data_IF_075045503666
#
_entry.id   IF_075045503666
#
_cell.length_a   1.000
_cell.length_b   1.000
_cell.length_c   1.000
_cell.angle_alpha   90.00
_cell.angle_beta   90.00
_cell.angle_gamma   90.00
#
_symmetry.space_group_name_H-M   'P 1'
#
loop_
_entity.id
_entity.type
_entity.pdbx_description
1 polymer ?
#
# COMPACT_ATOMS: atom_id res chain seq x y z
N UNK A 1 60.73 4.43 -9.40
CA UNK A 1 59.98 5.58 -9.08
C UNK A 1 58.49 4.58 -9.18
N UNK A 2 57.05 3.36 -8.65
CA UNK A 2 56.60 2.81 -9.32
C UNK A 2 55.18 3.24 -8.68
N UNK A 3 54.50 4.45 -9.03
CA UNK A 3 53.15 4.98 -8.83
C UNK A 3 51.98 4.35 -8.56
N UNK A 4 51.67 3.53 -7.58
CA UNK A 4 50.29 2.37 -7.75
C UNK A 4 49.26 3.53 -7.36
N UNK A 5 48.61 4.42 -8.00
CA UNK A 5 47.36 4.94 -7.90
C UNK A 5 46.09 3.96 -7.59
N UNK A 6 46.10 3.69 -6.30
CA UNK A 6 45.11 2.63 -5.81
C UNK A 6 43.83 3.64 -5.90
N UNK A 7 43.05 3.30 -7.37
CA UNK A 7 41.64 3.45 -7.41
C UNK A 7 40.89 2.91 -6.01
N UNK A 8 40.33 3.97 -5.44
CA UNK A 8 39.02 3.43 -4.18
C UNK A 8 37.78 3.57 -5.40
N UNK A 9 37.26 2.09 -5.90
CA UNK A 9 36.12 2.05 -6.29
C UNK A 9 35.04 2.42 -5.10
N UNK A 10 34.53 3.66 -4.84
CA UNK A 10 33.12 3.94 -3.89
C UNK A 10 32.02 3.18 -4.54
N UNK A 11 31.38 1.64 -4.18
CA UNK A 11 30.50 1.61 -4.28
C UNK A 11 29.47 2.02 -3.73
N UNK A 12 28.43 3.30 -4.69
CA UNK A 12 27.34 3.61 -4.49
C UNK A 12 26.19 2.61 -4.58
N UNK A 13 26.26 2.37 -3.14
CA UNK A 13 24.13 1.80 -3.09
C UNK A 13 23.38 2.86 -3.69
N UNK A 14 22.95 2.43 -4.95
CA UNK A 14 22.11 3.17 -5.27
C UNK A 14 20.57 2.55 -4.17
N UNK A 15 20.33 2.78 -3.65
CA UNK A 15 19.56 2.88 -2.68
C UNK A 15 18.45 3.48 -3.59
N UNK A 16 17.88 2.73 -4.40
CA UNK A 16 16.57 2.73 -4.96
C UNK A 16 15.97 2.92 -3.61
N UNK A 17 15.51 4.24 -3.68
CA UNK A 17 14.30 4.51 -2.36
C UNK A 17 12.94 3.99 -3.11
N UNK A 18 12.59 2.92 -2.58
CA UNK A 18 11.23 2.34 -3.19
C UNK A 18 10.60 3.29 -2.27
N UNK A 19 9.56 4.29 -3.05
CA UNK A 19 9.25 5.31 -2.87
C UNK A 19 7.99 4.91 -2.34
N UNK A 20 8.21 5.18 -0.79
CA UNK A 20 6.75 4.83 0.32
C UNK A 20 5.50 5.30 -0.29
N UNK A 21 5.39 5.68 -1.46
CA UNK A 21 3.79 6.42 -1.90
C UNK A 21 3.79 6.13 -3.20
N UNK A 22 2.52 5.06 -3.29
CA UNK A 22 1.97 5.23 -4.25
C UNK A 22 1.58 6.57 -4.71
N UNK A 23 1.46 6.75 -6.38
CA UNK A 23 0.45 7.96 -6.66
C UNK A 23 -0.77 7.41 -7.69
N UNK A 24 -1.16 6.14 -7.30
CA UNK A 24 -2.70 5.85 -7.90
C UNK A 24 -3.70 6.07 -7.61
N UNK A 25 -4.70 7.25 -8.78
CA UNK A 25 -5.60 7.74 -8.66
C UNK A 25 -6.61 7.07 -9.13
N UNK A 26 -7.34 6.65 -8.31
CA UNK A 26 -8.87 5.97 -8.85
C UNK A 26 -9.67 6.46 -10.10
N UNK A 27 -10.63 6.27 -11.34
CA UNK A 27 -10.87 6.82 -11.90
C UNK A 27 -12.20 7.19 -10.74
N UNK A 28 -12.89 8.58 -11.18
CA UNK A 28 -14.10 8.97 -10.88
C UNK A 28 -15.11 7.63 -10.76
N UNK A 29 -15.87 7.83 -9.31
CA UNK A 29 -16.60 6.33 -8.95
C UNK A 29 -16.53 5.05 -8.85
N UNK A 30 -14.80 4.54 -9.42
CA UNK A 30 -14.36 3.55 -9.12
C UNK A 30 -15.16 2.58 -8.21
N UNK A 31 -15.11 1.16 -7.95
CA UNK A 31 -16.09 0.92 -6.82
C UNK A 31 -14.79 0.43 -6.11
N UNK A 32 -15.11 0.03 -4.85
CA UNK A 32 -14.18 -0.51 -3.64
C UNK A 32 -13.66 -1.30 -4.58
N UNK A 33 -14.04 -2.66 -5.26
CA UNK A 33 -13.32 -3.71 -5.87
C UNK A 33 -12.05 -3.98 -6.77
N UNK A 34 -13.07 -2.42 -7.33
CA UNK A 34 -12.16 -2.33 -9.03
C UNK A 34 -10.49 -1.50 -8.89
N UNK A 35 -10.70 -0.46 -7.30
CA UNK A 35 -9.38 -0.19 -7.09
C UNK A 35 -8.91 -0.88 -5.99
N UNK A 36 -9.37 -1.69 -4.93
CA UNK A 36 -8.83 -2.98 -4.43
C UNK A 36 -7.50 -3.95 -5.48
N UNK A 37 -8.41 -4.06 -6.37
CA UNK A 37 -7.79 -5.10 -7.69
C UNK A 37 -6.42 -4.07 -8.07
N UNK A 38 -6.60 -3.00 -8.62
CA UNK A 38 -5.58 -2.55 -9.25
C UNK A 38 -4.36 -1.62 -8.85
N UNK A 39 -4.72 -1.39 -7.30
CA UNK A 39 -3.68 -0.95 -6.51
C UNK A 39 -3.47 -1.78 -5.08
N UNK A 40 -3.88 -2.88 -4.39
CA UNK A 40 -3.94 -3.67 -2.95
C UNK A 40 -3.35 -4.93 -3.62
N UNK A 41 -4.31 -5.57 -4.59
CA UNK A 41 -4.18 -7.17 -5.03
C UNK A 41 -2.29 -7.08 -5.08
N UNK A 42 -1.49 -6.85 -5.55
CA UNK A 42 -0.48 -7.32 -5.42
C UNK A 42 0.33 -7.62 -4.11
N UNK A 43 0.04 -6.81 -3.14
CA UNK A 43 0.56 -7.38 -2.09
C UNK A 43 -0.06 -8.03 -0.72
N UNK A 44 -1.64 -7.18 -0.79
CA UNK A 44 -2.99 -8.20 -0.03
C UNK A 44 -3.44 -9.48 -1.06
N UNK A 45 -2.88 -10.46 -1.01
CA UNK A 45 -3.61 -11.26 -1.65
C UNK A 45 -5.37 -11.68 -0.89
N UNK A 46 -6.08 -12.23 -1.59
CA UNK A 46 -7.44 -12.85 -0.94
C UNK A 46 -6.96 -14.26 -0.90
N UNK A 47 -6.96 -14.67 0.42
CA UNK A 47 -7.06 -16.06 0.65
C UNK A 47 -8.57 -16.99 1.73
N UNK A 48 -8.56 -17.72 0.73
CA UNK A 48 -10.24 -18.57 1.24
C UNK A 48 -11.52 -17.42 1.30
N UNK A 49 -11.48 -16.57 0.08
CA UNK A 49 -12.29 -15.78 0.01
C UNK A 49 -12.45 -14.59 0.90
N UNK A 50 -11.19 -14.25 1.78
CA UNK A 50 -10.87 -13.21 2.82
C UNK A 50 -9.65 -12.44 2.57
N UNK A 51 -9.70 -10.95 2.77
CA UNK A 51 -8.05 -10.40 2.62
C UNK A 51 -7.77 -10.53 3.60
N UNK A 52 -7.91 -9.87 5.22
CA UNK A 52 -7.55 -9.87 6.30
C UNK A 52 -8.06 -10.58 6.97
N UNK A 53 -7.33 -10.52 8.20
CA UNK A 53 -8.03 -11.36 9.47
C UNK A 53 -7.86 -9.60 10.69
N UNK A 54 -9.14 -9.05 11.14
CA UNK A 54 -9.41 -7.61 11.22
C UNK A 54 -9.80 -7.69 12.93
N UNK A 55 -9.21 -7.27 13.91
CA UNK A 55 -9.32 -7.32 15.16
C UNK A 55 -11.11 -6.25 15.13
N UNK A 56 -11.87 -6.72 15.94
CA UNK A 56 -13.01 -6.17 16.13
C UNK A 56 -12.75 -4.78 16.32
N UNK A 57 -12.06 -4.53 16.94
CA UNK A 57 -11.96 -3.27 17.26
C UNK A 57 -11.32 -1.90 16.41
N UNK A 58 -10.75 -2.60 15.02
CA UNK A 58 -10.01 -2.11 14.02
C UNK A 58 -11.42 -2.28 12.65
N UNK A 59 -12.26 -3.44 13.18
CA UNK A 59 -12.89 -3.48 11.72
C UNK A 59 -13.71 -2.67 10.98
N UNK A 60 -13.18 -1.30 11.18
CA UNK A 60 -14.11 -0.22 10.55
C UNK A 60 -13.20 0.40 9.45
N UNK A 61 -14.28 1.32 7.96
CA UNK A 61 -13.74 2.00 7.14
C UNK A 61 -12.91 3.27 7.53
N UNK A 62 -12.71 3.71 8.93
CA UNK A 62 -12.27 5.24 9.42
C UNK A 62 -10.79 4.51 9.40
N UNK A 63 -10.53 3.53 10.41
CA UNK A 63 -9.60 2.67 10.17
C UNK A 63 -8.42 2.30 9.23
N UNK A 64 -9.31 1.61 8.18
CA UNK A 64 -8.62 1.22 7.00
C UNK A 64 -8.45 2.49 6.20
N UNK A 65 -8.81 3.12 6.12
CA UNK A 65 -8.97 4.78 5.53
C UNK A 65 -7.58 5.05 5.48
N UNK A 66 -7.62 5.24 7.07
CA UNK A 66 -6.23 5.81 7.98
C UNK A 66 -5.05 5.00 7.10
N UNK A 67 -5.34 3.60 7.49
CA UNK A 67 -4.21 2.88 6.72
C UNK A 67 -3.71 2.67 5.67
N UNK A 68 -4.70 3.36 4.89
CA UNK A 68 -4.59 3.38 3.27
C UNK A 68 -3.20 4.43 3.02
N UNK A 69 -3.81 5.81 3.38
CA UNK A 69 -3.29 6.95 3.51
C UNK A 69 -2.16 7.39 4.13
N UNK A 70 -1.81 6.64 5.12
CA UNK A 70 -0.86 6.98 6.06
C UNK A 70 0.39 5.87 5.68
N UNK A 71 -0.39 4.45 5.27
CA UNK A 71 0.72 3.19 4.50
C UNK A 71 0.99 2.36 5.95
N UNK A 72 2.54 2.00 6.09
CA UNK A 72 3.16 1.48 7.21
C UNK A 72 5.06 0.91 6.60
N UNK A 73 5.54 0.55 7.32
CA UNK A 73 6.79 0.20 7.85
C UNK A 73 6.59 -0.37 6.17
N UNK A 74 5.86 -1.22 5.33
CA UNK A 74 5.98 -2.09 4.43
C UNK A 74 4.82 -2.20 2.92
N UNK A 75 3.62 -1.26 3.53
CA UNK A 75 2.86 -0.54 2.76
C UNK A 75 2.85 0.89 2.51
N UNK A 76 2.73 0.80 1.08
CA UNK A 76 3.30 2.25 0.24
C UNK A 76 1.91 3.09 1.27
N UNK A 77 2.06 4.02 1.35
CA UNK A 77 0.96 5.40 1.49
C UNK A 77 0.19 5.79 0.03
N UNK A 78 -1.59 5.64 -0.02
CA UNK A 78 -1.66 6.38 -1.37
C UNK A 78 -2.68 7.45 -0.83
N UNK A 79 -1.54 8.52 -0.85
CA UNK A 79 -1.93 10.01 -1.00
C UNK A 79 -3.21 10.41 -1.76
N UNK A 80 -3.57 9.88 -2.99
CA UNK A 80 -4.56 10.14 -3.82
C UNK A 80 -5.51 9.67 -3.56
N UNK A 81 -6.24 8.67 -2.89
CA UNK A 81 -7.18 7.81 -2.91
C UNK A 81 -7.47 8.61 -1.83
N UNK A 82 -8.67 9.24 -2.15
CA UNK A 82 -9.52 10.34 -1.25
C UNK A 82 -10.92 10.40 -1.22
N UNK A 83 -11.67 11.18 -0.27
CA UNK A 83 -12.79 11.20 -1.04
C UNK A 83 -14.23 9.74 -0.86
N UNK A 84 -14.57 9.52 -1.95
CA UNK A 84 -16.05 8.45 -1.88
C UNK A 84 -15.07 7.09 -2.59
N UNK A 85 -14.12 7.28 -3.46
CA UNK A 85 -13.48 6.36 -3.45
C UNK A 85 -12.36 5.47 -2.33
N UNK A 86 -12.04 6.58 -1.75
CA UNK A 86 -11.43 6.06 0.01
C UNK A 86 -12.45 5.64 0.81
N UNK A 87 -13.25 5.96 0.72
CA UNK A 87 -14.53 5.71 1.21
C UNK A 87 -15.08 3.91 0.94
N UNK A 88 -15.20 3.95 -0.42
CA UNK A 88 -15.67 2.64 -1.58
C UNK A 88 -14.67 1.36 -0.53
N UNK A 89 -13.48 1.51 -0.87
CA UNK A 89 -12.30 0.73 -1.11
C UNK A 89 -12.28 0.30 0.78
N UNK A 90 -12.23 1.27 1.76
CA UNK A 90 -12.10 0.79 2.82
C UNK A 90 -13.14 0.22 3.14
N UNK A 91 -14.68 0.71 2.74
CA UNK A 91 -15.44 -0.47 3.35
C UNK A 91 -15.98 -1.76 2.49
N UNK A 92 -14.90 -2.09 1.35
CA UNK A 92 -14.89 -3.28 0.97
C UNK A 92 -13.65 -3.55 1.24
N UNK A 93 -12.80 -3.43 2.10
CA UNK A 93 -11.54 -4.43 2.72
C UNK A 93 -12.48 -5.09 4.08
N UNK A 94 -13.09 -4.20 5.09
CA UNK A 94 -13.78 -4.40 5.71
C UNK A 94 -15.01 -5.53 5.72
N UNK A 95 -15.78 -5.33 4.99
CA UNK A 95 -17.02 -6.22 4.76
C UNK A 95 -16.56 -7.84 3.45
N UNK A 96 -15.44 -7.71 3.45
CA UNK A 96 -14.64 -8.56 2.32
C UNK A 96 -13.33 -9.27 3.64
N UNK A 97 -12.98 -8.82 4.62
CA UNK A 97 -12.18 -9.40 5.41
C UNK A 97 -12.87 -10.00 6.93
N UNK A 98 -12.11 -11.11 7.48
CA UNK A 98 -12.89 -11.46 8.55
C UNK A 98 -12.67 -11.01 9.72
N UNK A 99 -14.03 -10.69 11.00
CA UNK A 99 -13.75 -9.74 11.86
C UNK A 99 -12.84 -11.21 13.07
N UNK A 100 -12.42 -10.33 13.99
CA UNK A 100 -12.43 -11.55 15.43
C UNK A 100 -12.49 -10.95 16.47
#
# INVERSE_FOLDING_TARGET
>A
MKKTCLTVSVLALAAVGCSKTNNYTPAAGATGADIFKAACLECHKIENGRIFELAADKANAATIAKKITEGGVMMSSFPNLKGEELKAVSQYVVENSKVK
#
